data_IF_627098227625
#
_entry.id   IF_627098227625
#
_cell.length_a   1.000
_cell.length_b   1.000
_cell.length_c   1.000
_cell.angle_alpha   90.00
_cell.angle_beta   90.00
_cell.angle_gamma   90.00
#
_symmetry.space_group_name_H-M   'P 1'
#
loop_
_entity.id
_entity.type
_entity.pdbx_description
1 polymer ?
#
# COMPACT_ATOMS: atom_id res chain seq x y z
N UNK A 1 -2.57 -9.46 16.13
CA UNK A 1 -3.06 -9.59 14.84
C UNK A 1 -2.73 -8.28 14.16
N UNK A 2 -1.79 -8.26 13.02
CA UNK A 2 -1.79 -7.18 12.39
C UNK A 2 -2.27 -6.90 11.41
N UNK A 3 -2.33 -5.45 11.64
CA UNK A 3 -3.40 -4.68 10.60
C UNK A 3 -2.67 -3.86 9.77
N UNK A 4 -1.50 -3.51 9.64
CA UNK A 4 -0.69 -2.86 8.96
C UNK A 4 0.61 -3.32 8.49
N UNK A 5 0.72 -3.64 7.34
CA UNK A 5 1.60 -4.19 6.68
C UNK A 5 3.04 -3.00 5.67
N UNK A 6 4.20 -2.82 6.26
CA UNK A 6 4.81 -2.18 5.62
C UNK A 6 5.40 -2.64 4.09
N UNK A 7 5.14 -2.16 3.17
CA UNK A 7 5.79 -2.84 1.98
C UNK A 7 6.96 -2.09 1.45
N UNK A 8 7.66 -2.15 0.16
CA UNK A 8 8.38 -1.76 -0.16
C UNK A 8 7.95 -1.10 -1.84
N UNK A 9 8.23 -0.02 -2.16
CA UNK A 9 7.54 0.16 -3.10
C UNK A 9 8.38 -0.46 -4.91
N UNK A 10 9.21 -1.36 -4.50
CA UNK A 10 9.15 -2.40 -6.02
C UNK A 10 8.19 -3.16 -6.42
N UNK A 11 8.52 -2.78 -7.90
CA UNK A 11 7.71 -3.51 -8.75
C UNK A 11 7.67 -5.41 -8.29
N UNK A 12 8.62 -5.84 -7.88
CA UNK A 12 8.61 -6.92 -7.31
C UNK A 12 7.85 -7.52 -6.81
N UNK A 13 7.36 -6.39 -5.90
CA UNK A 13 6.08 -5.98 -4.39
C UNK A 13 4.75 -6.32 -5.20
N UNK A 14 4.25 -5.99 -6.37
CA UNK A 14 3.09 -5.43 -6.93
C UNK A 14 2.12 -6.21 -6.23
N UNK A 15 2.42 -7.50 -6.60
CA UNK A 15 1.44 -8.39 -6.42
C UNK A 15 0.96 -9.07 -4.85
N UNK A 16 1.98 -8.53 -4.08
CA UNK A 16 2.02 -8.52 -2.57
C UNK A 16 1.09 -7.38 -1.77
N UNK A 17 1.25 -6.25 -2.64
CA UNK A 17 0.62 -5.04 -2.52
C UNK A 17 -1.09 -4.99 -2.71
N UNK A 18 -0.93 -5.60 -4.12
CA UNK A 18 -2.62 -6.06 -4.13
C UNK A 18 -3.01 -6.67 -2.91
N UNK A 19 -2.56 -8.24 -3.18
CA UNK A 19 -2.91 -9.30 -1.95
C UNK A 19 -3.17 -8.22 -0.78
N UNK A 20 -2.39 -7.71 -0.35
CA UNK A 20 -2.68 -6.88 1.07
C UNK A 20 -3.80 -6.42 1.11
N UNK A 21 -3.91 -5.29 0.18
CA UNK A 21 -5.07 -4.48 -0.14
C UNK A 21 -6.42 -5.53 -0.26
N UNK A 22 -6.30 -6.37 -1.14
CA UNK A 22 -7.58 -6.97 -1.12
C UNK A 22 -7.80 -7.54 0.27
N UNK A 23 -7.33 -8.47 0.95
CA UNK A 23 -7.74 -8.82 2.11
C UNK A 23 -7.20 -7.91 3.49
N UNK A 24 -7.76 -6.68 2.24
CA UNK A 24 -8.38 -5.51 3.59
C UNK A 24 -7.48 -5.36 4.56
N UNK A 25 -6.04 -5.65 4.20
CA UNK A 25 -4.56 -4.72 5.65
C UNK A 25 -4.28 -3.66 4.77
N UNK A 26 -4.41 -2.60 5.63
CA UNK A 26 -3.77 -1.54 5.39
C UNK A 26 -2.01 -1.19 5.37
N UNK A 27 -2.17 -0.85 3.83
CA UNK A 27 -0.57 -0.42 3.71
C UNK A 27 0.06 0.64 3.88
N UNK A 28 1.56 0.58 4.28
CA UNK A 28 2.42 1.60 4.30
C UNK A 28 3.19 1.70 3.02
N UNK A 29 3.41 2.71 2.40
CA UNK A 29 4.13 2.97 1.42
C UNK A 29 4.93 3.83 1.32
N UNK A 30 6.70 4.22 1.17
CA UNK A 30 7.42 5.12 1.53
C UNK A 30 7.25 6.78 0.85
N UNK A 31 7.10 7.93 1.08
CA UNK A 31 6.90 9.24 0.31
C UNK A 31 8.25 8.99 -0.73
N UNK A 32 7.98 9.38 -1.64
CA UNK A 32 8.91 9.80 -2.63
C UNK A 32 10.01 11.28 -2.04
N UNK A 33 9.51 12.29 -1.39
CA UNK A 33 10.36 12.73 -0.24
C UNK A 33 11.02 12.30 0.28
N UNK A 34 12.02 12.39 1.04
CA UNK A 34 13.18 12.35 1.69
C UNK A 34 12.93 13.25 2.96
N UNK A 35 13.00 14.47 2.73
CA UNK A 35 12.56 15.63 3.70
C UNK A 35 11.65 15.70 4.43
N UNK A 36 10.38 14.66 4.52
CA UNK A 36 9.15 14.53 4.79
C UNK A 36 9.12 13.07 5.84
N UNK A 37 9.95 12.17 5.71
CA UNK A 37 10.28 10.92 6.30
C UNK A 37 8.61 10.32 6.71
N UNK A 38 7.48 10.34 5.85
CA UNK A 38 6.58 9.94 5.90
C UNK A 38 6.08 8.80 4.99
N UNK A 39 5.16 8.20 5.82
CA UNK A 39 4.63 7.25 4.53
C UNK A 39 3.32 7.13 4.72
N UNK A 40 2.71 7.22 3.44
CA UNK A 40 1.81 7.31 2.76
C UNK A 40 0.92 5.72 3.30
N UNK A 41 -0.31 6.08 4.02
CA UNK A 41 -1.43 5.10 4.65
C UNK A 41 -2.54 5.07 3.33
N UNK A 42 -2.10 3.78 2.87
CA UNK A 42 -3.37 3.16 2.10
C UNK A 42 -4.44 2.19 2.70
N UNK A 43 -5.81 2.84 3.25
CA UNK A 43 -6.57 1.99 4.00
C UNK A 43 -7.55 1.32 3.11
N UNK A 44 -7.92 0.13 2.67
CA UNK A 44 -8.57 -0.49 1.80
C UNK A 44 -9.93 0.20 1.68
N UNK A 45 -10.88 0.44 2.66
CA UNK A 45 -12.00 1.22 3.11
C UNK A 45 -12.20 2.22 2.24
N UNK A 46 -11.40 2.70 1.47
CA UNK A 46 -11.33 4.28 0.76
C UNK A 46 -10.80 4.36 -0.31
N UNK A 47 -10.64 2.88 -1.29
CA UNK A 47 -10.19 2.61 -2.41
C UNK A 47 -11.47 1.69 -2.83
N UNK A 48 -11.54 2.35 -4.39
CA UNK A 48 -12.76 1.91 -5.09
C UNK A 48 -11.73 0.66 -6.05
N UNK A 49 -12.24 -0.93 -6.17
CA UNK A 49 -11.79 -1.59 -7.24
C UNK A 49 -10.81 -1.15 -7.92
N UNK A 50 -11.17 -0.19 -9.18
CA UNK A 50 -9.65 0.29 -10.17
C UNK A 50 -8.59 0.86 -9.30
N UNK A 51 -9.43 1.66 -8.53
CA UNK A 51 -7.96 2.30 -7.56
C UNK A 51 -7.24 1.54 -6.54
N UNK A 52 -7.53 -0.19 -6.30
CA UNK A 52 -6.33 -1.04 -5.60
C UNK A 52 -6.01 -1.47 -6.61
N UNK A 53 -5.93 -1.90 -7.79
CA UNK A 53 -4.99 -1.71 -8.83
C UNK A 53 -4.02 -0.88 -9.27
N UNK A 54 -4.06 0.24 -9.16
CA UNK A 54 -3.42 1.44 -9.41
C UNK A 54 -2.74 1.52 -7.94
N UNK A 55 -3.07 1.61 -6.76
CA UNK A 55 -2.48 1.51 -5.56
C UNK A 55 -1.38 0.35 -5.28
N UNK A 56 -1.57 -0.79 -6.19
CA UNK A 56 -0.64 -1.83 -6.08
C UNK A 56 0.55 -1.53 -7.13
N UNK A 57 0.61 -0.98 -7.97
CA UNK A 57 1.67 -0.66 -8.71
C UNK A 57 2.49 0.17 -8.39
#
# INVERSE_FOLDING_TARGET
RARVIKINPSLAQESLRYLALVYNKVLLTPTPSLDSALFYKLEPKFLRRHQLEWAAT
#
